data_IF_986744203160
#
_entry.id   IF_986744203160
#
_cell.length_a   1.000
_cell.length_b   1.000
_cell.length_c   1.000
_cell.angle_alpha   90.00
_cell.angle_beta   90.00
_cell.angle_gamma   90.00
#
_symmetry.space_group_name_H-M   'P 1'
#
loop_
_entity.id
_entity.type
_entity.pdbx_description
1 polymer ?
#
# COMPACT_ATOMS: atom_id res chain seq x y z
N UNK A 1 -3.51 3.78 23.24
CA UNK A 1 -3.38 2.02 22.20
C UNK A 1 -3.31 2.00 20.55
N UNK A 2 -2.46 1.28 20.31
CA UNK A 2 -1.95 1.19 18.86
C UNK A 2 -2.76 0.38 18.57
N UNK A 3 -4.21 0.36 17.38
CA UNK A 3 -4.67 -1.16 17.24
C UNK A 3 -3.81 -1.90 15.48
N UNK A 4 -3.24 -2.47 16.15
CA UNK A 4 -2.77 -3.37 14.49
C UNK A 4 -3.69 -4.49 14.84
N UNK A 5 -4.30 -3.66 13.19
CA UNK A 5 -5.22 -4.87 12.29
C UNK A 5 -4.86 -6.05 12.31
N UNK A 6 -4.43 -7.35 12.47
CA UNK A 6 -3.81 -8.40 11.63
C UNK A 6 -4.66 -8.22 10.07
N UNK A 7 -4.16 -7.97 8.90
CA UNK A 7 -4.52 -8.54 7.53
C UNK A 7 -4.43 -10.23 7.35
N UNK A 8 -5.17 -10.80 7.77
CA UNK A 8 -5.27 -11.97 7.59
C UNK A 8 -5.29 -12.21 5.88
N UNK A 9 -4.67 -13.29 5.17
CA UNK A 9 -4.84 -13.71 3.90
C UNK A 9 -5.81 -14.31 3.78
N UNK A 10 -7.29 -13.88 3.70
CA UNK A 10 -8.38 -14.34 3.12
C UNK A 10 -8.40 -14.39 2.17
N UNK A 11 -9.14 -16.24 1.52
CA UNK A 11 -8.92 -15.80 0.18
C UNK A 11 -9.65 -15.03 -1.13
N UNK A 12 -8.67 -14.04 -1.20
CA UNK A 12 -9.12 -12.81 -2.17
C UNK A 12 -10.09 -13.98 -3.56
N UNK A 13 -11.26 -13.24 -3.62
CA UNK A 13 -12.05 -13.61 -4.81
C UNK A 13 -10.77 -13.26 -5.98
N UNK A 14 -10.88 -14.53 -6.91
CA UNK A 14 -10.18 -14.57 -8.09
C UNK A 14 -9.74 -13.23 -8.83
N UNK A 15 -8.71 -12.12 -8.66
CA UNK A 15 -9.07 -11.03 -9.66
C UNK A 15 -8.87 -11.57 -11.18
N UNK A 16 -9.81 -10.67 -11.82
CA UNK A 16 -10.28 -11.08 -13.23
C UNK A 16 -9.44 -10.15 -14.20
N UNK A 17 -8.97 -9.48 -13.42
CA UNK A 17 -7.41 -8.73 -13.93
C UNK A 17 -6.90 -8.20 -13.05
N UNK A 18 -5.18 -7.72 -13.58
CA UNK A 18 -4.76 -6.85 -12.67
C UNK A 18 -3.81 -6.03 -13.57
N UNK A 19 -4.35 -4.88 -13.85
CA UNK A 19 -3.94 -3.96 -14.89
C UNK A 19 -2.66 -2.84 -14.27
N UNK A 20 -2.64 -2.90 -13.37
CA UNK A 20 -1.59 -1.84 -12.57
C UNK A 20 -0.90 -2.60 -11.21
N UNK A 21 0.58 -3.05 -11.50
CA UNK A 21 1.18 -3.88 -10.54
C UNK A 21 2.55 -2.38 -10.26
N UNK A 22 2.17 -1.80 -9.18
CA UNK A 22 3.87 -1.35 -8.67
C UNK A 22 4.74 -1.87 -7.73
N UNK A 23 6.10 -1.85 -8.08
CA UNK A 23 6.81 -2.58 -7.39
C UNK A 23 8.03 -1.55 -7.15
N UNK A 24 8.39 -1.20 -5.91
CA UNK A 24 9.72 -0.59 -5.67
C UNK A 24 10.15 -1.15 -3.93
N UNK A 25 11.23 -0.24 -3.97
CA UNK A 25 12.13 -0.40 -2.70
C UNK A 25 12.41 1.29 -2.16
N UNK A 26 12.07 1.06 -0.53
CA UNK A 26 13.02 1.97 -0.09
C UNK A 26 14.15 1.22 0.99
N UNK A 27 14.88 2.20 1.56
CA UNK A 27 15.84 2.54 1.61
C UNK A 27 16.35 3.65 2.58
N UNK A 28 16.60 3.62 4.16
CA UNK A 28 17.12 4.81 4.45
C UNK A 28 17.74 5.90 3.81
N UNK A 29 17.34 7.04 3.55
CA UNK A 29 17.64 8.01 3.37
C UNK A 29 19.31 8.43 3.18
N UNK A 30 19.38 8.57 5.13
CA UNK A 30 20.79 9.07 5.05
C UNK A 30 21.56 8.63 6.34
N UNK A 31 21.98 9.31 6.75
CA UNK A 31 23.24 9.00 8.25
C UNK A 31 22.18 9.29 9.67
N UNK A 32 21.97 8.42 10.26
CA UNK A 32 20.60 8.97 11.34
C UNK A 32 19.77 7.64 12.25
N UNK A 33 19.21 7.93 13.03
CA UNK A 33 18.49 6.99 13.96
C UNK A 33 17.50 6.43 12.56
N UNK A 34 17.17 5.49 13.13
CA UNK A 34 15.36 4.69 12.56
C UNK A 34 14.43 5.70 12.08
N UNK A 35 13.43 5.86 11.29
CA UNK A 35 13.06 6.84 10.47
C UNK A 35 11.42 5.91 10.70
N UNK A 36 10.47 6.54 11.55
CA UNK A 36 9.43 5.90 10.98
C UNK A 36 8.45 6.10 9.83
N UNK A 37 7.54 5.45 9.06
CA UNK A 37 7.22 6.15 8.09
C UNK A 37 5.90 5.10 7.72
N UNK A 38 5.09 5.85 6.65
CA UNK A 38 3.59 5.40 6.55
C UNK A 38 3.42 5.25 5.06
N UNK A 39 2.83 4.92 3.98
CA UNK A 39 2.46 4.41 2.74
C UNK A 39 0.99 5.38 2.67
N UNK A 40 1.09 6.39 2.09
CA UNK A 40 -0.30 7.14 1.61
C UNK A 40 -0.88 6.46 -0.30
N UNK A 41 -1.43 6.65 -0.17
CA UNK A 41 -3.00 5.72 -1.03
C UNK A 41 -3.54 6.76 -1.39
N UNK A 42 -3.51 7.38 -2.54
CA UNK A 42 -4.70 7.96 -3.17
C UNK A 42 -4.89 7.78 -4.67
N UNK A 43 -6.51 7.73 -4.75
CA UNK A 43 -7.16 7.48 -6.02
C UNK A 43 -7.93 8.81 -6.44
N UNK A 44 -7.32 8.92 -8.09
CA UNK A 44 -8.28 10.56 -8.34
C UNK A 44 -9.06 9.94 -9.65
N UNK A 45 -9.88 10.78 -9.83
CA UNK A 45 -10.88 10.78 -11.11
C UNK A 45 -9.90 11.53 -12.55
N UNK A 46 -10.29 11.67 -13.47
CA UNK A 46 -9.61 12.70 -14.37
C UNK A 46 -9.37 13.53 -14.39
N UNK A 47 -10.28 14.93 -13.35
CA UNK A 47 -10.71 15.78 -13.22
C UNK A 47 -9.12 16.08 -12.09
N UNK A 48 -8.91 15.15 -11.33
CA UNK A 48 -8.29 15.42 -10.33
C UNK A 48 -8.42 15.03 -8.61
N UNK A 49 -10.50 14.98 -9.19
CA UNK A 49 -10.67 14.65 -7.79
C UNK A 49 -10.46 13.29 -6.89
N UNK A 50 -10.41 14.01 -5.45
CA UNK A 50 -10.02 12.48 -5.05
C UNK A 50 -11.27 11.63 -4.79
N UNK A 51 -11.10 9.99 -4.82
CA UNK A 51 -11.92 8.66 -5.10
C UNK A 51 -11.55 8.28 -4.32
N UNK A 52 -10.80 8.27 -3.43
CA UNK A 52 -10.34 7.17 -2.08
C UNK A 52 -8.64 7.73 -1.90
N UNK A 53 -8.66 7.75 -0.54
CA UNK A 53 -7.29 7.69 0.36
C UNK A 53 -7.57 6.76 1.51
N UNK A 54 -6.56 6.10 1.56
CA UNK A 54 -5.51 4.99 2.38
C UNK A 54 -4.21 4.97 2.97
N UNK A 55 -4.16 5.53 4.62
CA UNK A 55 -3.04 5.90 5.27
C UNK A 55 -2.82 4.43 5.78
N UNK A 56 -1.49 2.97 5.70
CA UNK A 56 -0.70 2.62 6.41
C UNK A 56 0.77 2.92 6.87
N UNK A 57 0.43 2.88 8.20
CA UNK A 57 1.78 3.29 9.52
C UNK A 57 2.43 1.91 9.33
N UNK A 58 3.45 2.03 8.50
CA UNK A 58 4.33 0.39 8.57
C UNK A 58 5.66 0.10 9.84
N UNK A 59 6.13 1.37 9.98
CA UNK A 59 6.81 1.49 11.31
C UNK A 59 8.20 2.15 11.28
N UNK A 60 9.12 1.85 11.84
CA UNK A 60 10.38 2.15 11.66
C UNK A 60 11.58 1.89 10.87
N UNK A 61 12.07 2.26 9.96
CA UNK A 61 13.25 1.70 8.89
C UNK A 61 14.69 2.35 9.47
N UNK A 62 15.12 1.20 9.62
CA UNK A 62 16.51 1.14 10.34
C UNK A 62 17.20 1.45 9.09
N UNK A 63 18.89 2.15 9.19
CA UNK A 63 19.84 2.30 8.25
C UNK A 63 20.07 1.52 7.57
N UNK A 64 20.32 0.02 7.70
CA UNK A 64 20.96 -1.50 7.43
C UNK A 64 19.31 -1.93 6.36
N UNK A 65 18.03 -1.75 6.95
CA UNK A 65 17.10 -2.24 6.22
C UNK A 65 16.67 -1.42 4.76
N UNK A 66 16.30 -2.38 3.80
CA UNK A 66 15.42 -2.36 2.79
C UNK A 66 14.30 -2.80 3.03
N UNK A 67 13.27 -2.31 2.51
CA UNK A 67 11.51 -2.34 2.28
C UNK A 67 11.49 -2.67 0.59
N UNK A 68 10.24 -3.62 0.47
CA UNK A 68 10.08 -4.22 -0.58
C UNK A 68 8.73 -3.59 -0.83
N UNK A 69 8.04 -3.19 -1.73
CA UNK A 69 6.82 -2.65 -1.48
C UNK A 69 6.24 -3.43 -2.93
N UNK A 70 4.91 -3.71 -2.88
CA UNK A 70 4.04 -3.85 -3.95
C UNK A 70 2.80 -3.52 -3.94
N UNK A 71 2.25 -2.60 -5.04
CA UNK A 71 0.89 -2.48 -4.81
C UNK A 71 -0.24 -3.15 -6.24
N UNK A 72 -1.19 -3.82 -5.45
CA UNK A 72 -1.63 -4.02 -7.08
C UNK A 72 -3.42 -3.96 -7.32
N UNK A 73 -3.28 -3.11 -8.25
CA UNK A 73 -5.04 -2.38 -8.45
C UNK A 73 -5.34 -3.93 -8.97
N UNK A 74 -6.39 -4.68 -8.31
CA UNK A 74 -6.95 -5.95 -8.73
C UNK A 74 -8.50 -5.42 -9.11
N UNK A 75 -9.11 -6.05 -10.40
CA UNK A 75 -10.20 -5.59 -10.75
C UNK A 75 -10.68 -7.52 -10.56
N UNK A 76 -12.02 -7.31 -10.22
CA UNK A 76 -13.53 -7.85 -10.14
C UNK A 76 -14.94 -7.55 -10.96
N UNK A 77 -15.27 -8.27 -11.51
CA UNK A 77 -16.77 -8.25 -12.06
C UNK A 77 -17.79 -7.02 -11.09
N UNK A 78 -17.94 -5.99 -11.72
CA UNK A 78 -19.24 -5.41 -10.53
C UNK A 78 -20.14 -6.31 -10.36
N UNK A 79 -21.05 -7.01 -8.86
CA UNK A 79 -22.21 -7.47 -9.06
C UNK A 79 -22.87 -6.70 -9.53
N UNK A 80 -23.67 -7.58 -10.64
CA UNK A 80 -24.92 -6.41 -10.87
C UNK A 80 -25.72 -6.40 -9.52
N UNK A 81 -26.38 -5.89 -9.13
CA UNK A 81 -27.43 -5.34 -7.67
C UNK A 81 -28.92 -4.84 -8.48
#
# INVERSE_FOLDING_TARGET
MLRATAFGFEARPRAAACPLLVEGTLAHPGAGDPLEYQVLMEVRDESGKLLSRQIMAVGALARADKRVFSLRVEMTPATAN
#
